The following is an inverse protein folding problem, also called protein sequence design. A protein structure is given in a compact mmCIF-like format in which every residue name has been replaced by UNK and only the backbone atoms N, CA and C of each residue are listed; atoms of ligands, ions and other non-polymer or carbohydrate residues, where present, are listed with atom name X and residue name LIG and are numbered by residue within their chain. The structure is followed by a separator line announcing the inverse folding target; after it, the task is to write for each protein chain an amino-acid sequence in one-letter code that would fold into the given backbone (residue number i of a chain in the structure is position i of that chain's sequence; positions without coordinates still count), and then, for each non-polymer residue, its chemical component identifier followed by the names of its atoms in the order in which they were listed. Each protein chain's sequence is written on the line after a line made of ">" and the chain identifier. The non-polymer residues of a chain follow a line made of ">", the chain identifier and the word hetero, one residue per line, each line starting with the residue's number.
data_IF_611738177233
#
_entry.id   IF_611738177233
#
_cell.length_a   1.000
_cell.length_b   1.000
_cell.length_c   1.000
_cell.angle_alpha   90.00
_cell.angle_beta   90.00
_cell.angle_gamma   90.00
#
_symmetry.space_group_name_H-M   'P 1'
#
loop_
_entity.id
_entity.type
_entity.pdbx_description
1 polymer ?
#
# COMPACT_ATOMS: atom_id res chain seq x y z
N UNK A 1 -3.85 17.95 4.27
CA UNK A 1 -4.40 18.16 3.51
C UNK A 1 -5.63 19.24 3.26
N UNK A 2 -5.20 20.31 4.61
CA UNK A 2 -6.41 21.64 4.47
C UNK A 2 -6.79 21.64 6.08
N UNK A 3 -7.28 22.92 6.18
CA UNK A 3 -8.46 22.99 7.52
C UNK A 3 -9.48 22.69 7.95
N UNK A 4 -10.28 22.76 9.09
CA UNK A 4 -11.72 22.78 9.03
C UNK A 4 -12.08 23.69 9.73
N UNK A 5 -11.41 24.47 9.66
CA UNK A 5 -11.56 26.07 10.66
C UNK A 5 -11.76 26.88 9.44
N UNK A 6 -11.30 26.93 8.12
CA UNK A 6 -11.11 27.50 7.00
C UNK A 6 -12.06 26.63 5.62
N UNK A 7 -12.09 25.38 6.00
CA UNK A 7 -12.59 24.74 4.97
C UNK A 7 -11.75 24.56 3.60
N UNK A 8 -10.56 25.09 3.78
CA UNK A 8 -9.14 24.88 2.91
C UNK A 8 -8.99 23.86 2.59
N UNK A 9 -8.73 23.14 1.34
CA UNK A 9 -8.67 21.79 1.10
C UNK A 9 -7.20 22.02 -0.12
N UNK A 10 -5.99 20.69 0.30
CA UNK A 10 -5.45 20.31 -0.84
C UNK A 10 -5.69 19.45 -1.67
N UNK A 11 -5.92 19.84 -3.08
CA UNK A 11 -6.78 19.11 -4.03
C UNK A 11 -5.75 18.31 -4.38
N UNK A 12 -4.45 18.60 -4.64
CA UNK A 12 -3.76 17.96 -5.09
C UNK A 12 -2.84 17.16 -4.26
N UNK A 13 -2.70 17.04 -3.15
CA UNK A 13 -2.06 15.88 -2.09
C UNK A 13 -2.94 14.98 -2.32
N UNK A 14 -4.73 15.18 -2.06
CA UNK A 14 -6.03 14.33 -2.17
C UNK A 14 -5.49 13.24 -3.26
N UNK A 15 -5.73 14.51 -4.47
CA UNK A 15 -5.09 13.35 -5.82
C UNK A 15 -4.23 12.21 -5.52
N UNK A 16 -2.91 12.48 -4.78
CA UNK A 16 -1.84 12.19 -4.93
C UNK A 16 -1.98 10.54 -4.22
N UNK A 17 -2.65 10.89 -3.05
CA UNK A 17 -3.54 10.14 -1.93
C UNK A 17 -4.43 8.89 -2.63
N UNK A 18 -5.29 9.29 -3.53
CA UNK A 18 -6.22 8.97 -4.18
C UNK A 18 -5.48 7.53 -5.17
N UNK A 19 -4.42 8.37 -6.00
CA UNK A 19 -3.44 7.25 -6.87
C UNK A 19 -3.02 6.68 -5.67
N UNK A 20 -2.93 6.37 -4.48
CA UNK A 20 -2.07 5.64 -4.13
C UNK A 20 -2.35 4.58 -3.62
N UNK A 21 -2.48 3.50 -5.00
CA UNK A 21 -3.09 2.39 -5.21
C UNK A 21 -2.25 1.20 -5.62
N UNK A 22 -2.86 -0.04 -5.27
CA UNK A 22 -2.25 -1.08 -6.18
C UNK A 22 -2.24 -0.99 -7.80
N UNK A 23 -3.08 -0.30 -8.41
CA UNK A 23 -2.63 0.18 -9.41
C UNK A 23 -1.34 1.29 -9.90
N UNK A 24 -1.43 2.10 -8.74
CA UNK A 24 -0.47 2.92 -9.09
C UNK A 24 0.67 3.17 -8.37
N UNK A 25 0.97 2.03 -8.12
CA UNK A 25 2.64 1.65 -7.64
C UNK A 25 2.74 0.54 -8.67
N UNK A 26 4.15 0.91 -9.12
CA UNK A 26 4.53 0.21 -10.05
C UNK A 26 4.94 -1.10 -10.26
N UNK A 27 5.59 -1.38 -8.86
CA UNK A 27 5.85 -2.59 -8.47
C UNK A 27 4.74 -3.63 -7.79
N UNK A 28 3.52 -2.76 -7.57
CA UNK A 28 2.25 -4.05 -7.36
C UNK A 28 1.57 -4.18 -8.76
N UNK A 29 2.30 -3.60 -9.55
CA UNK A 29 1.68 -4.57 -10.74
C UNK A 29 1.95 -5.69 -11.59
N UNK A 30 3.20 -5.95 -10.73
CA UNK A 30 3.76 -7.66 -11.18
C UNK A 30 3.98 -8.49 -9.90
N UNK A 31 3.29 -7.85 -8.77
CA UNK A 31 3.16 -8.55 -7.27
C UNK A 31 1.66 -9.72 -7.86
N UNK A 32 2.60 -10.53 -7.57
CA UNK A 32 1.18 -12.00 -7.19
C UNK A 32 0.39 -11.88 -6.29
N UNK A 33 0.96 -11.40 -4.86
CA UNK A 33 -0.07 -10.65 -3.91
C UNK A 33 -1.30 -9.52 -3.41
N UNK A 34 -0.83 -8.73 -5.12
CA UNK A 34 -1.11 -7.21 -5.04
C UNK A 34 -3.18 -7.39 -4.53
N UNK A 35 -3.62 -8.22 -4.92
CA UNK A 35 -4.96 -8.39 -4.55
C UNK A 35 -5.48 -8.57 -2.78
N UNK A 36 -4.27 -9.34 -2.07
CA UNK A 36 -4.50 -10.00 -1.07
C UNK A 36 -4.10 -8.90 0.17
N UNK A 37 -2.26 -8.27 -0.24
CA UNK A 37 -1.85 -6.98 0.57
C UNK A 37 -2.59 -5.78 0.75
N UNK A 38 -3.53 -5.66 -0.48
CA UNK A 38 -4.17 -4.21 -0.36
C UNK A 38 -3.21 -2.77 -1.23
N UNK A 39 -1.96 -3.46 -1.55
CA UNK A 39 -0.73 -2.22 -1.81
C UNK A 39 -0.09 -1.72 -0.89
N UNK A 40 -0.03 -2.23 0.52
CA UNK A 40 1.02 -1.81 1.80
C UNK A 40 0.59 -0.40 2.08
N UNK A 41 1.87 0.13 3.13
CA UNK A 41 1.41 1.45 3.97
C UNK A 41 2.16 2.47 3.43
N UNK A 42 1.24 3.38 3.13
CA UNK A 42 2.01 4.64 2.91
C UNK A 42 2.85 5.34 3.40
N UNK A 43 2.86 5.22 4.46
CA UNK A 43 3.56 6.27 5.48
C UNK A 43 5.07 5.12 5.29
N UNK A 44 4.98 4.28 5.45
CA UNK A 44 6.32 3.30 5.29
C UNK A 44 6.82 3.63 3.68
N UNK A 45 6.38 3.96 2.53
CA UNK A 45 6.71 4.33 1.39
C UNK A 45 7.19 5.69 1.52
N UNK A 46 6.58 7.03 2.08
CA UNK A 46 7.08 7.88 2.50
C UNK A 46 8.47 7.77 3.49
N UNK A 47 8.91 7.41 4.45
CA UNK A 47 9.55 7.33 5.68
C UNK A 47 10.77 6.82 4.96
N UNK A 48 10.22 5.61 4.24
CA UNK A 48 11.68 4.75 3.79
C UNK A 48 12.09 5.08 2.29
N UNK A 49 11.21 5.63 1.43
CA UNK A 49 11.52 5.73 -0.28
C UNK A 49 11.18 7.05 -0.74
N UNK A 50 10.33 8.10 0.19
CA UNK A 50 10.44 9.66 0.56
C UNK A 50 9.07 9.50 -1.05
N UNK A 51 8.42 8.56 -1.30
CA UNK A 51 7.15 8.46 -2.21
C UNK A 51 5.95 7.68 -1.82
N UNK A 52 5.01 7.93 -1.46
CA UNK A 52 4.45 6.79 -0.90
C UNK A 52 3.42 6.39 -1.96
N UNK A 53 3.83 6.23 -3.44
CA UNK A 53 3.94 5.69 -4.95
C UNK A 53 5.59 4.26 -4.52
N UNK A 54 5.71 4.32 -4.07
CA UNK A 54 6.62 3.64 -3.68
C UNK A 54 7.16 2.26 -2.46
N UNK A 55 6.48 1.52 -2.59
CA UNK A 55 6.75 0.43 -1.73
C UNK A 55 7.51 0.33 -0.82
N UNK A 56 7.72 -0.03 0.50
CA UNK A 56 8.98 -0.15 1.71
C UNK A 56 9.43 -1.90 1.24
N UNK A 57 10.39 -2.43 0.37
CA UNK A 57 10.78 -3.40 -0.10
C UNK A 57 10.52 -4.58 1.13
N UNK A 58 11.02 -4.32 2.17
CA UNK A 58 11.23 -5.47 3.02
C UNK A 58 9.71 -5.22 3.79
N UNK A 59 8.76 -4.62 4.38
CA UNK A 59 7.33 -4.90 4.30
C UNK A 59 6.66 -5.48 3.70
N UNK A 60 7.01 -5.42 2.48
CA UNK A 60 6.46 -6.32 0.99
C UNK A 60 6.72 -7.90 1.21
N UNK A 61 7.54 -8.06 1.33
CA UNK A 61 8.40 -9.43 1.68
C UNK A 61 7.68 -10.16 3.16
N UNK A 62 7.84 -9.38 4.07
CA UNK A 62 7.33 -9.85 5.01
C UNK A 62 5.69 -9.99 4.81
N UNK A 63 5.10 -9.41 4.03
CA UNK A 63 3.60 -9.19 4.27
C UNK A 63 3.54 -10.41 2.66
N UNK A 64 4.08 -10.50 1.92
CA UNK A 64 3.98 -11.79 1.05
C UNK A 64 3.69 -13.48 2.23
N UNK A 65 4.74 -13.08 2.87
CA UNK A 65 5.27 -14.41 3.43
C UNK A 65 3.97 -14.92 4.58
N UNK A 66 3.23 -13.60 5.22
CA UNK A 66 2.25 -13.86 5.66
C UNK A 66 0.86 -14.20 5.75
N UNK A 67 0.68 -13.69 4.33
CA UNK A 67 -0.20 -14.11 3.11
C UNK A 67 0.10 -15.76 2.76
N UNK A 68 1.41 -16.03 2.38
CA UNK A 68 2.05 -17.63 2.27
C UNK A 68 1.30 -17.94 3.23
N UNK A 69 1.37 -18.19 4.36
CA UNK A 69 1.27 -18.70 5.78
C UNK A 69 -0.43 -18.92 6.16
N UNK A 70 -0.92 -17.90 5.82
CA UNK A 70 -2.36 -17.63 5.96
C UNK A 70 -2.83 -18.61 4.66
N UNK A 71 -2.65 -18.59 3.36
CA UNK A 71 -2.95 -19.55 2.59
C UNK A 71 -3.07 -20.93 2.91
N UNK A 72 -1.79 -21.32 3.56
CA UNK A 72 -1.42 -22.68 4.07
C UNK A 72 -2.16 -22.92 4.86
N UNK A 73 -2.64 -22.25 5.97
CA UNK A 73 -3.02 -22.53 7.27
C UNK A 73 -5.10 -22.79 6.27
N UNK A 74 -5.39 -21.76 5.59
CA UNK A 74 -6.98 -22.22 4.91
C UNK A 74 -6.68 -23.46 4.34
N UNK A 75 -5.56 -24.22 3.25
CA UNK A 75 -5.62 -25.27 2.95
C UNK A 75 -5.23 -26.07 4.02
N UNK A 76 -4.97 -26.15 5.00
CA UNK A 76 -4.62 -27.61 5.57
C UNK A 76 -5.90 -27.47 6.47
N UNK A 77 -6.78 -26.76 7.03
CA UNK A 77 -7.54 -26.88 8.13
C UNK A 77 -9.62 -26.37 7.06
N UNK A 78 -9.37 -26.91 5.73
CA UNK A 78 -10.48 -27.65 4.68
C UNK A 78 -10.39 -28.77 4.68
#
# INVERSE_FOLDING_TARGET
>A
MGSVFDLSIDAAMKERFAKSTVYGKEDCRNCWAKFYCSGGCNANGMIYNGDILKPHKISCETEKKRIECALYIKAATL
#
